data_IF_214170630544
#
_entry.id   IF_214170630544
#
_cell.length_a   1.000
_cell.length_b   1.000
_cell.length_c   1.000
_cell.angle_alpha   90.00
_cell.angle_beta   90.00
_cell.angle_gamma   90.00
#
_symmetry.space_group_name_H-M   'P 1'
#
loop_
_entity.id
_entity.type
_entity.pdbx_description
1 polymer ?
#
# COMPACT_ATOMS: atom_id res chain seq x y z
N UNK A 1 3.86 -22.60 4.24
CA UNK A 1 4.24 -21.36 4.93
C UNK A 1 5.46 -20.74 3.58
N UNK A 2 5.93 -19.20 3.30
CA UNK A 2 6.08 -18.95 2.65
C UNK A 2 6.83 -17.62 3.08
N UNK A 3 8.03 -17.53 2.85
CA UNK A 3 8.52 -16.02 3.04
C UNK A 3 8.16 -15.08 1.83
N UNK A 4 7.44 -13.80 2.52
CA UNK A 4 7.19 -12.97 1.28
C UNK A 4 7.13 -11.49 1.48
N UNK A 5 7.45 -10.56 0.83
CA UNK A 5 7.29 -9.58 0.68
C UNK A 5 5.80 -8.70 0.81
N UNK A 6 5.52 -7.55 1.10
CA UNK A 6 4.50 -6.78 1.66
C UNK A 6 4.19 -6.55 -0.05
N UNK A 7 2.81 -6.41 -0.74
CA UNK A 7 1.86 -6.27 -1.79
C UNK A 7 1.42 -5.06 -1.72
N UNK A 8 0.71 -4.61 -2.37
CA UNK A 8 0.44 -2.98 -3.00
C UNK A 8 -0.78 -3.46 -3.50
N UNK A 9 -1.92 -2.58 -3.08
CA UNK A 9 -3.17 -2.05 -3.60
C UNK A 9 -3.24 -1.10 -4.45
N UNK A 10 -4.22 -1.00 -5.51
CA UNK A 10 -4.88 -0.10 -6.21
C UNK A 10 -5.39 0.95 -5.44
N UNK A 11 -5.05 2.17 -5.51
CA UNK A 11 -6.41 3.62 -5.17
C UNK A 11 -7.22 2.56 -4.65
N UNK A 12 -7.56 3.29 -3.65
CA UNK A 12 -9.67 3.11 -2.99
C UNK A 12 -10.12 4.09 -3.72
N UNK A 13 -11.88 3.47 -3.44
CA UNK A 13 -12.68 3.92 -4.19
C UNK A 13 -13.18 5.42 -3.60
N UNK A 14 -13.86 6.27 -4.37
CA UNK A 14 -14.13 7.55 -3.29
C UNK A 14 -15.09 7.41 -2.49
N UNK A 15 -14.69 8.26 -1.47
CA UNK A 15 -15.91 8.21 0.02
C UNK A 15 -17.48 8.06 -0.70
N UNK A 16 -17.75 7.31 0.12
CA UNK A 16 -19.17 6.87 0.01
C UNK A 16 -20.26 8.07 0.79
N UNK A 17 -21.02 8.53 0.35
CA UNK A 17 -22.19 9.78 1.01
C UNK A 17 -22.98 9.14 2.26
N UNK A 18 -23.26 9.48 3.34
CA UNK A 18 -24.43 9.07 3.83
C UNK A 18 -25.17 10.06 4.57
N UNK A 19 -26.22 9.88 4.81
CA UNK A 19 -26.79 10.79 5.78
C UNK A 19 -27.44 10.04 7.18
N UNK A 20 -26.33 11.04 8.15
CA UNK A 20 -27.00 10.45 9.58
C UNK A 20 -28.45 10.96 10.09
N UNK A 21 -29.12 10.25 10.62
CA UNK A 21 -30.33 10.38 11.25
C UNK A 21 -30.17 11.43 11.69
N UNK A 22 -29.52 12.92 11.92
CA UNK A 22 -29.73 14.21 12.28
C UNK A 22 -29.95 14.97 11.00
N UNK A 23 -29.71 13.90 9.56
CA UNK A 23 -30.23 15.01 8.37
C UNK A 23 -28.61 15.63 8.33
N UNK A 24 -27.37 14.77 9.07
CA UNK A 24 -26.31 15.43 8.58
C UNK A 24 -25.38 14.59 7.47
N UNK A 25 -24.81 14.97 6.40
CA UNK A 25 -23.89 14.60 5.45
C UNK A 25 -22.58 14.43 5.78
N UNK A 26 -22.15 12.78 5.88
CA UNK A 26 -21.43 12.35 6.44
C UNK A 26 -20.02 11.48 4.88
N UNK A 27 -18.90 11.23 5.24
CA UNK A 27 -18.39 10.53 4.39
C UNK A 27 -17.59 9.29 4.98
N UNK A 28 -17.57 7.67 4.45
CA UNK A 28 -17.25 6.98 5.11
C UNK A 28 -16.07 6.55 3.93
N UNK A 29 -15.34 5.88 4.50
CA UNK A 29 -13.69 5.24 3.70
C UNK A 29 -14.22 4.41 3.18
N UNK A 30 -14.35 4.14 1.68
CA UNK A 30 -14.88 3.12 0.60
C UNK A 30 -14.05 2.04 0.76
N UNK A 31 -14.17 0.86 0.05
CA UNK A 31 -13.49 0.10 -0.06
C UNK A 31 -11.48 0.35 -0.98
N UNK A 32 -10.96 -0.81 -0.13
CA UNK A 32 -9.73 -0.66 -0.79
C UNK A 32 -9.35 -1.14 -2.09
N UNK A 33 -8.44 -0.33 -2.93
CA UNK A 33 -8.58 -1.30 -4.66
C UNK A 33 -8.02 -2.56 -4.48
N UNK A 34 -8.10 -3.55 -5.38
CA UNK A 34 -7.51 -4.45 -5.58
C UNK A 34 -6.41 -4.87 -5.54
N UNK A 35 -6.22 -5.74 -5.19
CA UNK A 35 -4.22 -6.38 -5.53
C UNK A 35 -3.57 -5.69 -6.53
N UNK A 36 -2.84 -4.61 -6.63
CA UNK A 36 -2.05 -4.34 -8.23
C UNK A 36 -0.61 -4.74 -8.31
N UNK A 37 0.12 -4.88 -6.78
CA UNK A 37 0.81 -6.13 -6.96
C UNK A 37 0.44 -6.82 -6.06
N UNK A 38 0.10 -8.24 -6.07
CA UNK A 38 -0.84 -9.52 -5.79
C UNK A 38 0.10 -10.41 -6.49
N UNK A 39 1.54 -10.42 -7.29
CA UNK A 39 1.61 -11.61 -7.96
C UNK A 39 2.65 -12.63 -6.80
N UNK A 40 3.14 -13.42 -7.62
CA UNK A 40 4.28 -14.05 -6.87
C UNK A 40 4.98 -13.90 -6.15
N UNK A 41 5.33 -14.05 -4.88
CA UNK A 41 6.19 -13.28 -3.61
C UNK A 41 5.48 -12.67 -3.07
N UNK A 42 3.99 -11.85 -2.80
CA UNK A 42 3.81 -11.07 -2.17
C UNK A 42 2.86 -12.09 -1.88
N UNK A 43 2.84 -11.29 0.21
CA UNK A 43 1.77 -11.62 0.84
C UNK A 43 0.29 -11.75 0.48
N UNK A 44 -0.31 -11.37 -0.35
CA UNK A 44 -1.37 -11.55 -1.35
C UNK A 44 -1.88 -12.79 -1.69
N UNK A 45 -0.38 -13.37 -2.52
CA UNK A 45 -0.60 -14.60 -3.64
C UNK A 45 -0.45 -15.40 -2.82
N UNK A 46 0.28 -15.46 -1.75
CA UNK A 46 0.78 -16.97 -0.42
C UNK A 46 -0.81 -16.98 -0.04
N UNK A 47 -1.51 -16.18 0.59
CA UNK A 47 -2.40 -15.78 1.08
C UNK A 47 -3.54 -16.94 -0.24
N UNK A 48 -3.68 -16.72 -1.23
CA UNK A 48 -4.54 -16.98 -2.13
C UNK A 48 -4.25 -18.76 -2.49
N UNK A 49 -3.05 -19.12 -2.39
CA UNK A 49 -2.46 -20.33 -2.40
C UNK A 49 -2.43 -21.24 -1.43
N UNK A 50 -3.04 -21.02 -0.11
CA UNK A 50 -3.33 -21.20 0.86
C UNK A 50 -2.27 -21.73 1.78
N UNK A 51 -1.22 -20.70 1.16
CA UNK A 51 0.26 -20.87 2.48
C UNK A 51 0.21 -19.73 3.61
N UNK A 52 0.68 -19.64 4.39
CA UNK A 52 1.19 -18.76 6.06
C UNK A 52 1.98 -18.11 5.07
N UNK A 53 1.85 -16.77 5.35
CA UNK A 53 2.70 -15.56 5.02
C UNK A 53 2.92 -15.05 5.90
N UNK A 54 4.98 -14.76 6.09
CA UNK A 54 5.92 -14.20 6.67
C UNK A 54 6.60 -12.81 6.29
N UNK A 55 6.08 -11.98 6.29
CA UNK A 55 6.67 -10.76 5.61
C UNK A 55 7.31 -10.14 6.65
N UNK A 56 8.73 -10.33 6.86
CA UNK A 56 9.61 -9.45 7.56
C UNK A 56 9.29 -7.34 7.18
N UNK A 57 8.93 -6.81 7.99
CA UNK A 57 8.89 -5.15 7.57
C UNK A 57 9.65 -4.40 8.70
N UNK A 58 9.98 -3.17 8.25
CA UNK A 58 10.22 -2.29 8.90
C UNK A 58 10.03 -1.13 9.00
N UNK A 59 10.25 -0.52 10.30
CA UNK A 59 9.66 0.78 10.88
C UNK A 59 10.23 2.19 10.09
N UNK A 60 11.50 2.02 9.65
CA UNK A 60 12.08 3.31 8.81
C UNK A 60 11.84 3.06 7.77
N UNK A 61 10.70 3.86 7.15
CA UNK A 61 10.23 4.34 5.66
C UNK A 61 11.13 5.34 4.61
N UNK A 62 12.79 5.21 5.28
CA UNK A 62 13.51 6.02 4.24
C UNK A 62 14.08 4.94 3.45
N UNK A 63 13.51 6.01 2.20
CA UNK A 63 14.06 4.47 1.03
C UNK A 63 15.52 5.22 0.77
N UNK A 64 16.40 4.51 1.35
CA UNK A 64 18.13 4.80 1.13
C UNK A 64 18.32 5.15 -0.07
N UNK A 65 18.21 3.88 -0.68
CA UNK A 65 18.66 3.60 -2.08
C UNK A 65 18.04 4.78 -2.88
N UNK A 66 17.16 5.58 -2.95
CA UNK A 66 17.29 7.22 -3.49
C UNK A 66 18.28 8.31 -2.96
N UNK A 67 18.80 8.48 -1.97
CA UNK A 67 19.31 8.95 -1.44
C UNK A 67 20.84 10.06 -2.20
N UNK A 68 21.05 8.98 -3.17
CA UNK A 68 22.24 9.10 -4.08
C UNK A 68 21.85 9.74 -5.53
N UNK A 69 20.70 9.19 -5.46
CA UNK A 69 19.99 10.20 -7.10
C UNK A 69 18.98 11.91 -6.81
N UNK A 70 19.01 11.45 -5.54
CA UNK A 70 18.54 12.92 -5.26
C UNK A 70 19.60 14.06 -4.68
N UNK A 71 20.52 13.28 -4.10
CA UNK A 71 21.47 14.14 -3.76
C UNK A 71 22.17 14.78 -5.14
N UNK A 72 22.25 13.87 -6.30
CA UNK A 72 23.08 14.26 -7.91
C UNK A 72 21.42 15.42 -8.18
N UNK A 73 20.46 15.37 -7.68
CA UNK A 73 19.71 16.25 -8.34
C UNK A 73 19.76 17.69 -8.07
N UNK A 74 20.09 17.62 -6.48
CA UNK A 74 20.10 18.64 -5.91
C UNK A 74 21.26 19.92 -6.25
N UNK A 75 22.57 18.47 -6.91
CA UNK A 75 23.95 19.42 -7.40
C UNK A 75 24.07 20.05 -8.27
N UNK A 76 23.08 19.19 -9.24
CA UNK A 76 22.48 19.57 -11.09
C UNK A 76 21.41 20.64 -10.78
N UNK A 77 21.15 21.07 -9.64
CA UNK A 77 19.99 22.59 -9.84
C UNK A 77 20.68 23.49 -9.45
N UNK A 78 22.54 23.73 -9.51
CA UNK A 78 22.57 24.79 -9.34
C UNK A 78 23.10 25.47 -9.96
#
# INVERSE_FOLDING_TARGET
MQITRLGHRAKGQPPEQFSDPRGKERLWISVAGEGDDAGPGTDFHAVAHAFVSITPIQVDMTRHSALPDLQRWLDGAQ
#
